data_IF_191931171597
#
_entry.id   IF_191931171597
#
_cell.length_a   1.000
_cell.length_b   1.000
_cell.length_c   1.000
_cell.angle_alpha   90.00
_cell.angle_beta   90.00
_cell.angle_gamma   90.00
#
_symmetry.space_group_name_H-M   'P 1'
#
loop_
_entity.id
_entity.type
_entity.pdbx_description
1 polymer ?
#
# COMPACT_ATOMS: atom_id res chain seq x y z
N UNK A 1 34.09 -15.12 20.11
CA UNK A 1 33.83 -14.65 18.66
C UNK A 1 33.27 -13.96 18.85
N UNK A 2 34.05 -12.42 18.52
CA UNK A 2 33.08 -10.98 18.31
C UNK A 2 32.46 -11.39 16.79
N UNK A 3 31.42 -11.13 16.39
CA UNK A 3 30.59 -11.17 15.59
C UNK A 3 30.58 -10.08 15.16
N UNK A 4 31.84 -9.00 14.57
CA UNK A 4 31.56 -7.41 14.16
C UNK A 4 30.78 -7.61 12.86
N UNK A 5 29.63 -7.13 12.39
CA UNK A 5 29.26 -7.02 11.37
C UNK A 5 30.02 -6.34 10.47
N UNK A 6 30.33 -6.56 9.44
CA UNK A 6 31.75 -6.21 8.41
C UNK A 6 30.81 -4.55 8.16
N UNK A 7 31.76 -3.60 8.25
CA UNK A 7 31.21 -1.82 8.20
C UNK A 7 31.05 -1.99 6.39
N UNK A 8 31.43 -2.89 5.71
CA UNK A 8 31.01 -2.91 4.13
C UNK A 8 29.60 -3.28 4.57
N UNK A 9 29.27 -4.31 5.09
CA UNK A 9 27.75 -4.77 5.13
C UNK A 9 26.37 -3.74 5.81
N UNK A 10 27.26 -3.02 6.36
CA UNK A 10 26.36 -2.02 7.23
C UNK A 10 25.97 -0.86 6.58
N UNK A 11 26.87 -0.52 5.55
CA UNK A 11 26.43 0.42 4.51
C UNK A 11 25.63 0.17 3.35
N UNK A 12 25.21 -0.98 2.94
CA UNK A 12 24.48 -1.22 1.88
C UNK A 12 23.26 -1.60 2.35
N UNK A 13 22.77 -2.41 3.86
CA UNK A 13 22.16 -2.51 4.43
C UNK A 13 21.23 -1.76 5.17
N UNK A 14 21.74 -0.72 5.84
CA UNK A 14 20.84 -0.01 6.27
C UNK A 14 20.12 1.19 5.04
N UNK A 15 20.41 1.44 3.61
CA UNK A 15 19.92 2.37 2.65
C UNK A 15 18.50 1.00 2.23
N UNK A 16 18.78 -0.49 1.82
CA UNK A 16 18.05 -0.77 1.58
C UNK A 16 17.06 -1.57 2.74
N UNK A 17 16.91 -1.19 3.89
CA UNK A 17 16.11 -1.32 4.78
C UNK A 17 15.11 -0.12 4.55
N UNK A 18 16.37 1.03 4.67
CA UNK A 18 15.19 2.64 4.34
C UNK A 18 14.36 2.65 3.29
N UNK A 19 14.88 2.20 2.46
CA UNK A 19 14.41 2.54 1.02
C UNK A 19 12.84 1.14 1.22
N UNK A 20 13.03 0.17 1.78
CA UNK A 20 11.98 -1.03 2.03
C UNK A 20 10.77 0.10 3.01
N UNK A 21 11.16 0.42 3.79
CA UNK A 21 10.74 1.25 5.07
C UNK A 21 9.99 2.35 4.00
N UNK A 22 10.58 3.09 3.63
CA UNK A 22 9.85 4.12 2.74
C UNK A 22 8.56 3.85 2.17
N UNK A 23 9.02 2.70 0.94
CA UNK A 23 7.94 1.65 0.22
C UNK A 23 6.86 1.41 0.85
N UNK A 24 7.10 0.48 1.80
CA UNK A 24 6.28 -0.06 2.75
C UNK A 24 5.15 1.12 3.15
N UNK A 25 5.83 2.20 3.39
CA UNK A 25 5.05 3.15 3.87
C UNK A 25 3.96 3.99 3.37
N UNK A 26 4.39 4.08 2.41
CA UNK A 26 3.86 5.14 1.35
C UNK A 26 2.88 4.09 0.45
N UNK A 27 2.91 2.96 0.45
CA UNK A 27 1.84 1.89 -0.39
C UNK A 27 0.33 1.55 0.53
N UNK A 28 0.89 1.16 2.01
CA UNK A 28 0.60 1.09 3.04
C UNK A 28 -0.56 2.13 3.45
N UNK A 29 -0.30 3.46 3.23
CA UNK A 29 -1.25 4.70 3.35
C UNK A 29 -2.19 4.91 1.79
N UNK A 30 -2.22 3.97 1.10
CA UNK A 30 -2.98 4.73 0.19
C UNK A 30 -4.57 4.19 0.43
N UNK A 31 -4.99 4.78 0.63
CA UNK A 31 -6.63 4.63 0.82
C UNK A 31 -7.74 3.94 -0.36
N UNK A 32 -7.03 4.27 -1.89
CA UNK A 32 -7.72 3.87 -2.93
C UNK A 32 -7.65 2.42 -3.35
N UNK A 33 -6.58 1.89 -2.74
CA UNK A 33 -6.37 0.15 -2.72
C UNK A 33 -6.61 -0.73 -2.09
N UNK A 34 -7.14 -1.65 -2.73
CA UNK A 34 -7.44 -2.54 -2.02
C UNK A 34 -6.36 -3.50 -1.11
N UNK A 35 -7.08 -3.93 -0.11
CA UNK A 35 -6.05 -4.73 0.91
C UNK A 35 -5.57 -6.01 0.26
N UNK A 36 -5.95 -6.90 -0.59
CA UNK A 36 -5.25 -7.82 -1.31
C UNK A 36 -4.75 -6.95 -2.38
N UNK A 37 -4.33 -6.09 -3.31
CA UNK A 37 -4.06 -4.90 -3.75
C UNK A 37 -2.08 -4.16 -3.16
N UNK A 38 -2.81 -4.08 -2.02
CA UNK A 38 -1.75 -3.51 -0.79
C UNK A 38 -0.86 -4.63 -0.33
N UNK A 39 -1.29 -6.05 -0.45
CA UNK A 39 -0.43 -6.76 0.31
C UNK A 39 0.58 -7.42 -0.81
N UNK A 40 0.06 -7.56 -2.06
CA UNK A 40 0.43 -7.97 -3.76
C UNK A 40 1.75 -7.03 -3.85
N UNK A 41 1.19 -5.29 -3.81
CA UNK A 41 2.31 -4.84 -4.34
C UNK A 41 3.68 -5.01 -2.91
N UNK A 42 3.00 -4.92 -1.49
CA UNK A 42 3.90 -4.73 -0.86
C UNK A 42 5.41 -5.88 -0.65
N UNK A 43 4.90 -7.41 -1.43
CA UNK A 43 5.27 -8.65 -1.29
C UNK A 43 5.84 -8.14 -2.78
N UNK A 44 5.84 -7.34 -3.89
CA UNK A 44 6.45 -7.65 -5.22
C UNK A 44 7.81 -6.39 -5.13
N UNK A 45 7.38 -5.30 -4.21
CA UNK A 45 8.23 -4.53 -4.49
C UNK A 45 9.33 -5.05 -2.97
N UNK A 46 9.04 -5.30 -2.16
CA UNK A 46 10.00 -5.88 -1.03
C UNK A 46 10.48 -6.90 -1.53
N UNK A 47 10.51 -8.00 -2.55
CA UNK A 47 10.77 -9.16 -2.96
C UNK A 47 11.66 -8.20 -4.29
N UNK A 48 11.20 -7.71 -5.24
CA UNK A 48 11.91 -6.85 -6.74
C UNK A 48 13.33 -5.65 -5.96
N UNK A 49 12.92 -5.05 -4.82
CA UNK A 49 13.57 -4.03 -4.23
C UNK A 49 14.84 -4.52 -3.80
N UNK A 50 15.06 -6.27 -3.06
CA UNK A 50 15.82 -6.44 -2.25
C UNK A 50 16.48 -6.87 -3.39
N UNK A 51 16.14 -7.47 -4.11
CA UNK A 51 16.79 -8.24 -6.26
C UNK A 51 17.57 -7.02 -6.73
N UNK A 52 17.33 -5.59 -6.83
CA UNK A 52 17.27 -4.77 -7.41
C UNK A 52 19.08 -4.52 -6.98
N UNK A 53 18.70 -3.94 -5.60
CA UNK A 53 19.66 -3.53 -4.87
C UNK A 53 20.63 -4.29 -4.81
N UNK A 54 20.58 -5.88 -4.71
CA UNK A 54 21.75 -6.46 -4.52
C UNK A 54 22.44 -6.87 -5.63
N UNK A 55 21.54 -6.51 -6.45
CA UNK A 55 22.13 -7.06 -8.11
C UNK A 55 23.34 -5.52 -8.31
N UNK A 56 22.49 -4.48 -7.24
CA UNK A 56 23.89 -3.13 -8.24
C UNK A 56 24.85 -3.65 -7.29
N UNK A 57 25.02 -4.28 -6.08
CA UNK A 57 26.16 -4.36 -4.75
C UNK A 57 26.73 -4.98 -5.38
N UNK A 58 26.27 -5.92 -5.97
CA UNK A 58 27.59 -6.98 -6.69
C UNK A 58 28.18 -6.25 -7.85
N UNK A 59 27.13 -5.78 -8.64
CA UNK A 59 27.88 -4.55 -10.13
C UNK A 59 29.03 -3.75 -9.58
N UNK A 60 29.22 -2.72 -8.11
CA UNK A 60 29.81 -2.24 -7.92
C UNK A 60 30.90 -2.95 -6.47
N UNK A 61 30.54 -4.12 -5.94
CA UNK A 61 31.36 -4.43 -5.31
C UNK A 61 32.12 -6.05 -5.35
N UNK A 62 33.30 -6.29 -4.95
CA UNK A 62 33.86 -7.53 -5.64
C UNK A 62 33.45 -8.48 -4.48
N UNK A 63 32.03 -8.20 -3.91
CA UNK A 63 31.14 -8.91 -2.76
C UNK A 63 30.89 -10.04 -3.26
N UNK A 64 31.27 -11.10 -3.78
CA UNK A 64 30.38 -12.13 -4.70
C UNK A 64 30.09 -13.40 -3.33
N UNK A 65 29.21 -13.06 -2.47
CA UNK A 65 28.84 -14.05 -1.53
C UNK A 65 27.24 -14.11 -1.45
N UNK A 66 26.57 -15.35 -1.94
CA UNK A 66 25.33 -15.41 -2.22
C UNK A 66 24.33 -14.99 -0.86
N UNK A 67 25.45 -15.07 0.32
CA UNK A 67 25.22 -14.60 1.49
C UNK A 67 24.61 -12.99 1.88
N UNK A 68 25.47 -12.10 1.29
CA UNK A 68 24.94 -10.75 1.19
C UNK A 68 24.05 -10.05 0.05
N UNK A 69 23.48 -11.14 -0.83
CA UNK A 69 22.73 -11.14 -1.59
C UNK A 69 21.16 -11.50 -0.96
N UNK A 70 21.42 -12.67 -0.34
CA UNK A 70 19.82 -12.89 0.83
C UNK A 70 19.82 -11.97 1.62
N UNK A 71 20.38 -11.25 2.56
CA UNK A 71 20.56 -10.28 3.36
C UNK A 71 20.07 -9.13 2.79
N UNK A 72 20.46 -8.74 1.66
CA UNK A 72 20.23 -7.28 0.98
C UNK A 72 18.32 -7.67 0.76
N UNK A 73 17.66 -8.47 0.37
CA UNK A 73 16.60 -9.36 0.19
C UNK A 73 15.86 -9.13 1.39
N UNK A 74 15.74 -9.87 2.69
CA UNK A 74 15.51 -9.44 3.69
C UNK A 74 15.57 -8.23 4.24
N UNK A 75 16.49 -7.29 4.39
CA UNK A 75 16.61 -6.13 4.42
C UNK A 75 15.58 -5.31 3.94
N UNK A 76 15.22 -5.62 2.62
CA UNK A 76 14.80 -4.50 1.73
C UNK A 76 12.93 -5.09 2.26
N UNK A 77 13.05 -5.94 2.04
CA UNK A 77 11.60 -6.81 2.77
C UNK A 77 10.83 -6.52 4.59
N UNK A 78 11.97 -6.56 5.12
CA UNK A 78 11.68 -6.44 6.13
C UNK A 78 11.37 -4.82 6.33
N UNK A 79 12.08 -4.13 5.98
CA UNK A 79 11.84 -2.93 5.79
C UNK A 79 10.57 -2.11 5.34
N UNK A 80 10.60 -3.28 4.44
CA UNK A 80 9.13 -2.95 3.22
C UNK A 80 7.61 -3.02 4.50
N UNK A 81 7.54 -4.30 5.09
CA UNK A 81 6.68 -4.89 6.27
C UNK A 81 6.73 -3.85 7.14
N UNK A 82 7.82 -3.56 7.76
CA UNK A 82 7.93 -2.60 9.07
C UNK A 82 7.06 -1.16 8.36
N UNK A 83 7.43 -0.80 7.18
CA UNK A 83 6.90 0.48 7.05
C UNK A 83 5.75 0.47 6.57
N UNK A 84 5.03 -0.69 6.06
CA UNK A 84 3.57 -0.93 6.02
C UNK A 84 2.74 -1.22 7.46
N UNK A 85 3.45 -1.85 8.09
CA UNK A 85 2.81 -1.67 9.64
C UNK A 85 2.72 -0.45 10.30
N UNK A 86 3.57 0.60 9.73
CA UNK A 86 3.58 1.60 10.88
C UNK A 86 2.68 3.00 10.09
N UNK A 87 2.17 2.24 9.06
CA UNK A 87 0.95 3.35 7.87
C UNK A 87 -0.10 2.45 7.45
N UNK A 88 -0.47 1.73 7.93
CA UNK A 88 -1.69 1.08 7.76
C UNK A 88 -3.08 1.96 7.26
N UNK A 89 -3.32 2.51 6.56
CA UNK A 89 -5.07 2.97 6.82
C UNK A 89 -5.80 2.23 6.17
N UNK A 90 -6.98 2.54 6.70
CA UNK A 90 -8.33 1.82 6.55
C UNK A 90 -8.48 2.33 4.68
N UNK A 91 -9.38 1.03 4.38
CA UNK A 91 -9.54 1.22 3.14
C UNK A 91 -10.94 1.79 2.81
N UNK A 92 -10.64 3.15 2.23
CA UNK A 92 -12.40 3.79 2.04
C UNK A 92 -13.39 2.72 1.55
N UNK A 93 -14.42 2.41 2.09
CA UNK A 93 -15.89 2.50 2.08
C UNK A 93 -16.09 2.86 0.42
N UNK A 94 -16.70 2.11 -0.57
CA UNK A 94 -17.06 2.81 -1.49
C UNK A 94 -18.73 3.34 -1.00
N UNK A 95 -18.67 4.66 -1.15
CA UNK A 95 -19.86 5.52 -0.86
C UNK A 95 -21.22 4.99 -1.05
N UNK A 96 -22.11 4.28 -0.32
CA UNK A 96 -23.40 3.93 -1.19
C UNK A 96 -23.78 5.06 -1.38
N UNK A 97 -23.79 5.71 -2.82
CA UNK A 97 -24.57 6.46 -3.16
C UNK A 97 -26.03 6.09 -3.11
N UNK A 98 -26.38 6.26 -1.92
CA UNK A 98 -28.28 6.04 -2.64
C UNK A 98 -28.24 7.20 -3.22
N UNK A 99 -28.22 6.69 -4.52
CA UNK A 99 -29.49 7.24 -5.53
C UNK A 99 -30.90 7.25 -5.26
N UNK A 100 -31.33 7.88 -4.46
CA UNK A 100 -32.75 8.47 -4.69
C UNK A 100 -33.45 8.14 -6.39
N UNK A 101 -33.30 7.30 -6.20
CA UNK A 101 -34.31 6.82 -7.41
C UNK A 101 -35.94 7.81 -6.89
N UNK A 102 -36.10 8.45 -7.39
CA UNK A 102 -37.69 9.02 -7.40
C UNK A 102 -38.08 8.45 -8.50
N UNK A 103 -39.00 7.44 -8.32
CA UNK A 103 -39.75 6.99 -9.26
C UNK A 103 -40.66 7.90 -9.56
N UNK A 104 -40.93 8.17 -10.85
CA UNK A 104 -41.74 9.02 -11.88
C UNK A 104 -42.91 8.49 -11.42
N UNK A 105 -43.38 7.43 -11.14
CA UNK A 105 -44.91 6.94 -10.26
C UNK A 105 -45.40 7.32 -8.90
N UNK A 106 -44.37 7.97 -8.50
CA UNK A 106 -44.91 8.62 -6.80
C UNK A 106 -44.72 10.16 -7.26
N UNK A 107 -45.00 11.29 -8.57
CA UNK A 107 -45.17 12.35 -8.75
C UNK A 107 -46.89 12.25 -8.98
N UNK A 108 -47.66 11.74 -9.36
CA UNK A 108 -48.91 11.37 -9.70
C UNK A 108 -49.38 11.89 -8.17
N UNK A 109 -49.27 11.45 -7.55
CA UNK A 109 -49.77 10.65 -5.86
C UNK A 109 -48.78 12.38 -4.91
N UNK A 110 -48.34 12.89 -5.34
CA UNK A 110 -47.49 13.95 -4.68
C UNK A 110 -48.26 15.44 -5.34
N UNK A 111 -48.73 15.40 -6.53
CA UNK A 111 -49.71 16.44 -7.22
C UNK A 111 -50.98 16.36 -6.74
N UNK A 112 -51.49 15.49 -6.64
CA UNK A 112 -52.69 15.00 -5.96
C UNK A 112 -53.02 15.79 -4.90
N UNK A 113 -52.18 15.07 -3.81
CA UNK A 113 -52.43 15.24 -2.51
C UNK A 113 -52.18 16.92 -2.34
N UNK A 114 -51.39 17.43 -2.97
CA UNK A 114 -51.01 19.13 -3.37
C UNK A 114 -52.47 19.88 -3.88
N UNK A 115 -53.07 19.44 -4.75
CA UNK A 115 -54.44 19.47 -5.27
C UNK A 115 -55.17 19.67 -4.42
N UNK A 116 -55.72 18.53 -3.61
CA UNK A 116 -56.66 18.41 -2.80
C UNK A 116 -56.47 19.05 -1.59
N UNK A 117 -54.91 19.38 -0.82
CA UNK A 117 -54.72 20.27 0.14
C UNK A 117 -54.89 21.90 -0.42
N UNK A 118 -54.73 22.37 -1.89
CA UNK A 118 -54.76 23.80 -1.87
C UNK A 118 -55.91 23.99 -2.81
N UNK A 119 -57.36 22.99 -2.33
CA UNK A 119 -58.89 23.45 -2.26
C UNK A 119 -58.77 23.91 -3.70
N UNK A 120 -58.69 23.39 -4.71
CA UNK A 120 -58.88 24.05 -6.46
C UNK A 120 -59.81 22.77 -6.36
N UNK A 121 -60.90 23.40 -7.41
CA UNK A 121 -61.84 22.32 -7.64
C UNK A 121 -61.95 22.77 -9.24
#
# INVERSE_FOLDING_TARGET
MQYTLDPLLMVFLIPSLLIGMGSGYVIAGQIQLSVRNRVAIIISVGFMGGLIIGMILVAFTSVSGTYYFFLQILSCTGGTIVGAASNWAPVREPSSTHYVTFDPDDDDEFDRQIEEAMGER
#
